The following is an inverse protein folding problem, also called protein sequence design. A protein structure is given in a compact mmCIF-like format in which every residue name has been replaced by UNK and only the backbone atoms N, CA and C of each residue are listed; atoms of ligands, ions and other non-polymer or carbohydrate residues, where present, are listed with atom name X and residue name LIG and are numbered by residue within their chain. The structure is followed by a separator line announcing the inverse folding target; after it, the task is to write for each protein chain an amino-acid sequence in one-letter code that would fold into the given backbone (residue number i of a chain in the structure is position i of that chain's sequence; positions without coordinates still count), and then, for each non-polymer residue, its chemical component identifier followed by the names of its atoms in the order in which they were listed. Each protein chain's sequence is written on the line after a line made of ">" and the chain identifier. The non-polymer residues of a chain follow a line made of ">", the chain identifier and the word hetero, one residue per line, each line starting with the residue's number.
data_IF_539869007581
#
_entry.id   IF_539869007581
#
_cell.length_a   1.000
_cell.length_b   1.000
_cell.length_c   1.000
_cell.angle_alpha   90.00
_cell.angle_beta   90.00
_cell.angle_gamma   90.00
#
_symmetry.space_group_name_H-M   'P 1'
#
loop_
_entity.id
_entity.type
_entity.pdbx_description
1 polymer ?
#
# COMPACT_ATOMS: atom_id res chain seq x y z
N UNK A 1 3.69 18.04 18.31
CA UNK A 1 3.76 16.52 18.01
C UNK A 1 2.02 16.62 18.14
N UNK A 2 1.62 15.41 17.50
CA UNK A 2 0.38 15.15 17.15
C UNK A 2 -0.23 15.76 15.88
N UNK A 3 0.73 15.38 15.08
CA UNK A 3 0.35 15.57 13.54
C UNK A 3 -0.04 13.78 13.22
N UNK A 4 -1.29 13.72 12.69
CA UNK A 4 -1.16 13.38 11.18
C UNK A 4 -3.21 12.58 11.46
N UNK A 5 -3.36 12.96 10.16
CA UNK A 5 -4.91 12.58 10.26
C UNK A 5 -5.52 11.15 9.10
N UNK A 6 -6.58 10.93 9.10
CA UNK A 6 -6.80 9.80 7.98
C UNK A 6 -6.65 8.78 7.87
N UNK A 7 -7.02 7.30 8.72
CA UNK A 7 -6.31 5.86 8.43
C UNK A 7 -7.70 5.43 7.58
N UNK A 8 -8.93 6.25 7.38
CA UNK A 8 -10.62 5.77 7.43
C UNK A 8 -11.10 6.61 5.82
N UNK A 9 -10.92 8.00 5.52
CA UNK A 9 -11.68 8.11 4.38
C UNK A 9 -10.79 8.52 2.96
N UNK A 10 -9.17 8.21 3.19
CA UNK A 10 -8.75 8.36 1.86
C UNK A 10 -8.69 7.11 0.94
N UNK A 11 -8.55 5.83 1.74
CA UNK A 11 -8.79 4.70 0.59
C UNK A 11 -10.08 4.62 0.06
N UNK A 12 -11.08 5.24 0.64
CA UNK A 12 -12.48 5.30 -0.45
C UNK A 12 -12.26 6.02 -1.50
N UNK A 13 -11.78 7.22 -1.55
CA UNK A 13 -11.39 8.06 -2.71
C UNK A 13 -10.50 7.60 -3.81
N UNK A 14 -9.30 7.10 -3.86
CA UNK A 14 -7.96 7.00 -4.00
C UNK A 14 -7.69 5.40 -4.64
N UNK A 15 -8.33 4.50 -4.35
CA UNK A 15 -8.45 3.03 -5.17
C UNK A 15 -8.79 3.58 -6.92
N UNK A 16 -7.73 3.93 -7.62
CA UNK A 16 -7.92 4.11 -8.58
C UNK A 16 -7.75 3.11 -10.22
N UNK A 17 -7.25 2.08 -9.07
CA UNK A 17 -6.98 0.97 -10.35
C UNK A 17 -7.66 -0.25 -9.51
N UNK A 18 -8.37 -1.44 -10.32
CA UNK A 18 -8.27 -2.72 -9.96
C UNK A 18 -7.19 -3.44 -9.95
N UNK A 19 -6.63 -3.69 -8.47
CA UNK A 19 -5.10 -3.92 -8.55
C UNK A 19 -5.44 -5.89 -8.73
N UNK A 20 -6.04 -6.35 -8.44
CA UNK A 20 -6.43 -7.93 -8.64
C UNK A 20 -6.48 -7.96 -10.04
N UNK A 21 -6.48 -7.08 -11.10
CA UNK A 21 -7.11 -7.26 -13.09
C UNK A 21 -6.02 -6.97 -13.78
N UNK A 22 -5.23 -5.77 -12.95
CA UNK A 22 -4.07 -5.37 -13.62
C UNK A 22 -2.56 -5.76 -12.77
N UNK A 23 -2.63 -6.55 -11.65
CA UNK A 23 -1.70 -7.03 -11.51
C UNK A 23 -0.78 -7.85 -12.16
N UNK A 24 0.68 -7.16 -11.96
CA UNK A 24 1.56 -7.72 -12.96
C UNK A 24 1.34 -9.62 -12.56
N UNK A 25 2.07 -10.38 -14.08
CA UNK A 25 2.38 -11.38 -13.93
C UNK A 25 3.07 -12.61 -12.89
N UNK A 26 4.48 -12.12 -12.60
CA UNK A 26 5.11 -12.52 -11.15
C UNK A 26 4.49 -11.93 -10.05
N UNK A 27 3.86 -11.41 -9.89
CA UNK A 27 3.01 -10.46 -8.19
C UNK A 27 1.01 -11.40 -8.44
N UNK A 28 0.99 -12.33 -9.23
CA UNK A 28 -0.40 -12.63 -9.55
C UNK A 28 -0.37 -14.02 -8.48
N UNK A 29 -1.41 -14.04 -7.58
CA UNK A 29 -1.60 -15.26 -6.47
C UNK A 29 -3.73 -15.27 -7.21
N UNK A 30 -4.64 -16.63 -7.08
CA UNK A 30 -5.46 -16.86 -6.85
C UNK A 30 -6.70 -16.09 -6.40
N UNK A 31 -6.99 -14.68 -6.85
CA UNK A 31 -8.08 -14.01 -6.55
C UNK A 31 -7.26 -12.36 -5.36
N UNK A 32 -5.79 -12.23 -5.67
CA UNK A 32 -5.40 -11.20 -5.02
C UNK A 32 -3.82 -10.63 -5.61
N UNK A 33 -3.32 -9.81 -5.46
CA UNK A 33 -1.65 -9.35 -6.23
C UNK A 33 -1.00 -9.43 -5.01
N UNK A 34 0.45 -9.90 -4.63
CA UNK A 34 0.96 -10.42 -3.71
C UNK A 34 2.11 -8.74 -4.02
N UNK A 35 2.63 -8.22 -2.87
CA UNK A 35 3.53 -7.51 -3.06
C UNK A 35 4.70 -8.57 -3.15
N UNK A 36 5.73 -7.49 -3.95
CA UNK A 36 7.26 -7.90 -4.52
C UNK A 36 8.36 -8.65 -3.48
N UNK A 37 8.00 -8.73 -2.08
CA UNK A 37 8.51 -8.78 -1.30
C UNK A 37 8.23 -10.52 -0.92
N UNK A 38 7.33 -10.78 -1.24
CA UNK A 38 6.43 -12.25 -0.53
C UNK A 38 6.64 -13.11 -1.82
N UNK A 39 7.13 -12.33 -3.06
CA UNK A 39 7.59 -13.32 -4.38
C UNK A 39 8.87 -13.77 -4.51
N UNK A 40 9.83 -12.53 -4.44
CA UNK A 40 11.54 -12.67 -4.80
C UNK A 40 12.05 -12.31 -3.55
N UNK A 41 11.39 -12.27 -2.68
CA UNK A 41 12.21 -12.33 -1.06
C UNK A 41 14.10 -11.24 -1.45
N UNK A 42 14.16 -10.38 -2.03
CA UNK A 42 15.42 -10.21 -2.23
C UNK A 42 15.08 -8.84 -1.43
N UNK A 43 16.86 -8.18 -1.10
CA UNK A 43 16.87 -6.87 -0.14
C UNK A 43 16.41 -5.81 -1.00
N UNK A 44 16.16 -5.84 -2.24
CA UNK A 44 15.31 -4.72 -3.08
C UNK A 44 14.12 -4.24 -2.58
N UNK A 45 12.94 -5.26 -2.24
CA UNK A 45 11.93 -5.46 -2.27
C UNK A 45 11.40 -5.64 -0.94
N UNK A 46 12.45 -6.41 0.14
CA UNK A 46 12.05 -6.50 1.69
C UNK A 46 12.88 -5.76 1.89
N UNK A 47 13.54 -4.62 1.91
CA UNK A 47 14.55 -3.73 2.54
C UNK A 47 15.45 -4.37 4.10
N UNK A 48 15.68 -5.53 3.64
CA UNK A 48 16.11 -6.46 4.72
C UNK A 48 18.23 -5.91 5.23
N UNK A 49 18.59 -5.03 4.13
CA UNK A 49 19.58 -4.90 4.25
C UNK A 49 19.81 -3.16 4.85
N UNK A 50 18.83 -2.47 5.07
CA UNK A 50 18.90 -1.14 5.34
C UNK A 50 18.22 -0.10 4.70
N UNK A 51 18.16 1.20 5.34
CA UNK A 51 17.19 2.00 4.41
C UNK A 51 17.36 2.44 3.41
N UNK A 52 19.16 2.41 3.19
CA UNK A 52 19.79 3.06 2.04
C UNK A 52 19.36 2.74 0.50
N UNK A 53 19.42 1.31 1.00
CA UNK A 53 19.02 0.39 -0.22
C UNK A 53 17.74 -0.21 -0.43
N UNK A 54 16.95 0.56 0.10
CA UNK A 54 14.87 0.40 0.08
C UNK A 54 15.12 1.72 -0.26
N UNK A 55 14.41 1.44 -2.29
CA UNK A 55 13.78 2.87 -3.14
C UNK A 55 12.66 1.87 -3.55
N UNK A 56 11.58 3.01 -4.13
CA UNK A 56 10.15 2.75 -5.18
C UNK A 56 11.14 1.78 -6.20
N UNK A 57 10.51 0.71 -6.63
CA UNK A 57 10.89 -0.10 -7.87
C UNK A 57 8.89 -0.16 -8.97
N UNK A 58 9.76 -0.78 -9.67
CA UNK A 58 8.19 -0.55 -10.87
C UNK A 58 6.98 -1.29 -9.93
N UNK A 59 7.43 -2.70 -9.13
CA UNK A 59 6.33 -3.20 -8.40
C UNK A 59 5.45 -1.88 -7.56
N UNK A 60 6.43 -1.48 -6.58
CA UNK A 60 5.75 -0.46 -5.74
C UNK A 60 5.18 0.91 -6.22
N UNK A 61 5.56 1.04 -7.22
CA UNK A 61 5.00 2.40 -7.93
C UNK A 61 3.57 1.85 -8.67
N UNK A 62 3.60 0.31 -8.91
CA UNK A 62 1.82 -0.08 -9.62
C UNK A 62 1.41 0.04 -8.52
N UNK A 63 1.67 -0.48 -7.07
CA UNK A 63 0.76 -0.51 -6.30
C UNK A 63 0.66 0.60 -5.61
N UNK A 64 1.50 1.66 -5.69
CA UNK A 64 1.06 2.94 -5.01
C UNK A 64 0.23 3.75 -6.01
N UNK A 65 0.06 3.39 -7.36
CA UNK A 65 -0.71 4.12 -8.39
C UNK A 65 -2.05 3.55 -8.11
N UNK A 66 -2.49 2.44 -7.77
CA UNK A 66 -3.67 1.58 -7.68
C UNK A 66 -3.68 2.07 -6.36
N UNK A 67 -3.34 2.61 -5.09
CA UNK A 67 -3.69 2.67 -3.81
C UNK A 67 -2.32 3.83 -3.14
N UNK A 68 -2.88 5.15 -3.78
CA UNK A 68 -1.27 6.05 -3.17
C UNK A 68 -1.61 6.45 -1.82
N UNK A 69 -2.76 6.30 -0.98
CA UNK A 69 -2.67 6.22 0.59
C UNK A 69 -1.90 5.17 1.18
N UNK A 70 -1.52 4.06 0.26
CA UNK A 70 -1.39 2.75 0.87
C UNK A 70 0.18 2.88 1.10
N UNK A 71 0.76 1.91 1.98
CA UNK A 71 2.12 1.21 1.82
C UNK A 71 1.92 0.36 0.94
N UNK A 72 3.06 0.77 -0.27
CA UNK A 72 3.54 0.39 -1.37
C UNK A 72 4.78 -0.74 -1.27
N UNK A 73 5.97 -0.27 -0.11
CA UNK A 73 7.61 -0.53 -0.02
C UNK A 73 7.30 -0.46 1.23
N UNK A 74 8.78 -1.07 2.03
CA UNK A 74 8.86 -1.08 3.33
C UNK A 74 9.31 0.55 3.97
N UNK A 75 9.41 1.06 3.28
CA UNK A 75 9.55 2.50 3.69
C UNK A 75 9.09 4.07 3.13
N UNK A 76 8.06 3.63 2.60
CA UNK A 76 6.60 4.20 1.89
C UNK A 76 6.37 5.02 2.81
N UNK A 77 7.00 5.63 3.93
CA UNK A 77 5.96 6.56 4.87
C UNK A 77 5.60 7.80 4.60
N UNK A 78 6.18 8.74 3.89
CA UNK A 78 5.65 9.93 3.56
C UNK A 78 4.29 10.40 3.21
N UNK A 79 4.08 9.43 2.54
CA UNK A 79 2.13 9.35 2.01
C UNK A 79 1.70 8.46 2.39
N UNK A 80 1.85 7.81 3.19
CA UNK A 80 1.12 6.23 3.65
C UNK A 80 1.04 6.15 5.12
N UNK A 81 1.70 6.83 6.02
CA UNK A 81 1.68 7.01 7.44
C UNK A 81 0.34 8.06 7.94
N UNK A 82 -0.68 7.87 8.34
CA UNK A 82 -1.74 8.77 9.12
C UNK A 82 -1.56 8.20 10.59
N UNK A 83 -2.12 9.36 11.21
CA UNK A 83 -2.53 9.01 12.57
C UNK A 83 -3.88 10.02 13.08
N UNK A 84 -4.28 9.94 14.02
CA UNK A 84 -5.40 11.24 14.45
C UNK A 84 -5.18 11.05 16.13
N UNK A 85 -5.45 12.25 16.63
CA UNK A 85 -5.42 12.50 18.11
C UNK A 85 -5.93 11.48 18.63
N UNK A 86 -5.84 11.41 19.89
CA UNK A 86 -5.66 10.21 20.96
C UNK A 86 -7.30 10.67 21.41
N UNK A 87 -7.95 9.71 21.28
CA UNK A 87 -9.32 9.22 21.31
C UNK A 87 -10.52 8.71 20.26
N UNK A 88 -9.86 9.16 18.99
CA UNK A 88 -10.78 8.94 17.94
C UNK A 88 -11.08 7.31 17.92
N UNK A 89 -11.97 7.15 16.84
CA UNK A 89 -12.95 6.33 16.71
C UNK A 89 -12.52 5.67 14.99
N UNK A 90 -12.10 4.58 14.81
CA UNK A 90 -11.97 3.92 13.44
C UNK A 90 -12.79 2.74 12.80
N UNK A 91 -13.69 2.82 11.61
CA UNK A 91 -14.04 1.82 11.21
C UNK A 91 -13.26 1.39 9.93
N UNK A 92 -12.85 0.03 10.12
CA UNK A 92 -12.47 -0.48 8.44
C UNK A 92 -13.25 -1.12 7.75
N UNK A 93 -13.81 -0.57 6.25
CA UNK A 93 -14.77 -1.02 5.55
C UNK A 93 -13.95 -2.33 4.48
N UNK A 94 -14.49 -3.26 4.25
CA UNK A 94 -14.22 -4.12 2.90
C UNK A 94 -15.03 -3.37 1.61
N UNK A 95 -14.38 -3.34 0.84
CA UNK A 95 -15.28 -2.66 -0.40
C UNK A 95 -15.82 -2.11 -0.29
N UNK A 96 -14.85 -0.70 0.22
CA UNK A 96 -16.91 0.36 0.50
C UNK A 96 -17.47 0.87 -0.80
N UNK A 97 -16.54 1.10 -2.25
CA UNK A 97 -17.37 1.30 -3.56
C UNK A 97 -17.59 0.63 -4.30
N UNK A 98 -17.88 -1.07 -3.43
CA UNK A 98 -18.58 -2.36 -4.58
C UNK A 98 -17.60 -2.83 -5.06
N UNK A 99 -17.86 -4.12 -5.71
CA UNK A 99 -17.28 -4.84 -6.68
C UNK A 99 -17.95 -4.51 -8.41
N UNK A 100 -17.72 -3.41 -8.57
CA UNK A 100 -17.89 -2.86 -10.19
C UNK A 100 -17.14 -4.01 -11.08
#
# INVERSE_FOLDING_TARGET
>A
MTSLLLMGLMCLWFSTLRLNGNCPTELKAPGWCNNPCTVFKTKEYCCNAGPADCKATNYSMFLKGGCPGAYSFPLDDKLSTYTCPSGNKYNVVFCPLGSL
#
